data_IF_142530294179
#
_entry.id   IF_142530294179
#
_cell.length_a   1.000
_cell.length_b   1.000
_cell.length_c   1.000
_cell.angle_alpha   90.00
_cell.angle_beta   90.00
_cell.angle_gamma   90.00
#
_symmetry.space_group_name_H-M   'P 1'
#
loop_
_entity.id
_entity.type
_entity.pdbx_description
1 polymer ?
#
# COMPACT_ATOMS: atom_id res chain seq x y z
N UNK A 1 16.89 -4.74 16.20
CA UNK A 1 17.63 -3.85 16.31
C UNK A 1 18.65 -4.31 15.05
N UNK A 2 18.88 -5.71 14.78
CA UNK A 2 20.14 -6.07 14.37
C UNK A 2 19.96 -6.13 12.77
N UNK A 3 18.64 -5.78 12.18
CA UNK A 3 18.41 -6.02 10.69
C UNK A 3 19.04 -4.31 10.29
N UNK A 4 18.46 -3.61 11.79
CA UNK A 4 18.39 -1.75 11.35
C UNK A 4 19.86 -1.54 11.60
N UNK A 5 20.71 -2.78 12.06
CA UNK A 5 22.20 -2.08 12.53
C UNK A 5 23.22 -2.80 10.78
N UNK A 6 22.43 -3.73 10.51
CA UNK A 6 23.24 -4.23 9.01
C UNK A 6 22.66 -3.81 8.15
N UNK A 7 21.33 -3.00 7.93
CA UNK A 7 21.16 -1.97 6.96
C UNK A 7 22.24 -0.88 7.35
N UNK A 8 22.15 -0.13 8.34
CA UNK A 8 22.81 1.07 8.18
C UNK A 8 24.27 0.68 7.80
N UNK A 9 24.84 -0.07 8.22
CA UNK A 9 26.58 -0.17 7.91
C UNK A 9 26.27 -0.70 6.57
N UNK A 10 25.62 -1.12 5.43
CA UNK A 10 25.56 -1.37 4.14
C UNK A 10 26.51 -3.01 4.30
N UNK A 11 26.29 -4.15 5.47
CA UNK A 11 26.80 -5.16 5.38
C UNK A 11 26.17 -6.44 5.38
N UNK A 12 25.74 -6.29 3.89
CA UNK A 12 24.61 -7.29 3.32
C UNK A 12 25.07 -9.39 3.91
N UNK A 13 26.69 -9.15 4.12
CA UNK A 13 27.56 -10.34 4.21
C UNK A 13 26.75 -10.72 5.89
N UNK A 14 26.84 -10.24 6.57
CA UNK A 14 26.76 -10.05 7.98
C UNK A 14 24.53 -10.24 8.30
N UNK A 15 24.09 -9.42 7.26
CA UNK A 15 23.09 -9.87 7.80
C UNK A 15 22.12 -11.05 6.58
N UNK A 16 22.61 -11.50 5.76
CA UNK A 16 22.73 -13.20 5.49
C UNK A 16 23.20 -14.25 6.44
N UNK A 17 24.62 -14.10 7.36
CA UNK A 17 24.57 -14.95 7.76
C UNK A 17 24.43 -14.71 9.58
N UNK A 18 23.84 -14.13 9.93
CA UNK A 18 23.37 -13.56 11.50
C UNK A 18 22.01 -12.92 11.95
N UNK A 19 21.45 -12.46 10.59
CA UNK A 19 19.93 -11.99 10.61
C UNK A 19 18.95 -12.74 9.91
N UNK A 20 19.35 -13.15 9.14
CA UNK A 20 18.17 -14.17 8.42
C UNK A 20 18.62 -15.55 8.41
N UNK A 21 18.97 -16.08 9.76
CA UNK A 21 18.71 -17.45 10.15
C UNK A 21 17.65 -18.28 10.33
N UNK A 22 17.14 -19.24 9.53
CA UNK A 22 16.02 -19.96 9.00
C UNK A 22 14.58 -20.04 10.73
N UNK A 23 15.78 -19.98 11.54
CA UNK A 23 14.79 -19.56 13.13
C UNK A 23 14.75 -18.89 13.61
N UNK A 24 14.63 -17.56 12.90
CA UNK A 24 13.92 -15.90 13.20
C UNK A 24 12.72 -15.79 12.61
N UNK A 25 11.90 -15.65 13.07
CA UNK A 25 10.15 -14.92 13.35
C UNK A 25 10.36 -13.70 13.69
N UNK A 26 9.62 -13.06 12.57
CA UNK A 26 10.30 -11.59 12.07
C UNK A 26 9.00 -11.16 12.60
N UNK A 27 8.76 -10.05 13.65
CA UNK A 27 7.55 -9.13 13.77
C UNK A 27 7.16 -8.61 12.58
N UNK A 28 5.62 -8.53 13.02
CA UNK A 28 4.93 -7.99 11.73
C UNK A 28 5.01 -6.72 11.43
N UNK A 29 5.17 -6.34 9.83
CA UNK A 29 5.83 -4.89 9.21
C UNK A 29 7.37 -4.64 9.68
N UNK A 30 8.23 -5.57 10.22
CA UNK A 30 9.59 -5.35 10.65
C UNK A 30 10.41 -5.61 9.15
N UNK A 31 10.25 -6.51 8.38
CA UNK A 31 10.33 -6.64 6.98
C UNK A 31 10.20 -5.78 6.14
N UNK A 32 8.51 -4.79 5.85
CA UNK A 32 8.48 -4.00 5.17
C UNK A 32 9.04 -3.11 5.75
N UNK A 33 9.31 -2.28 6.73
CA UNK A 33 10.20 -1.02 7.48
C UNK A 33 11.83 -1.33 6.71
N UNK A 34 12.70 -1.97 6.80
CA UNK A 34 13.91 -2.79 6.23
C UNK A 34 13.28 -2.75 4.84
N UNK A 35 12.81 -3.34 3.47
CA UNK A 35 12.49 -2.92 1.99
C UNK A 35 12.68 -1.39 2.53
N UNK A 36 11.59 -0.92 2.98
CA UNK A 36 11.49 0.87 2.71
C UNK A 36 13.12 1.66 2.79
N UNK A 37 13.72 0.95 3.87
CA UNK A 37 14.86 1.25 4.35
C UNK A 37 16.05 1.47 3.27
N UNK A 38 15.75 -0.02 2.65
CA UNK A 38 16.56 -0.75 1.21
C UNK A 38 16.38 0.26 -0.47
N UNK A 39 15.20 0.53 -0.37
CA UNK A 39 14.61 0.88 -1.44
C UNK A 39 15.20 2.24 -1.49
N UNK A 40 15.31 3.20 -0.17
CA UNK A 40 15.13 4.49 0.12
C UNK A 40 16.84 4.77 -0.44
N UNK A 41 17.88 4.11 0.16
CA UNK A 41 18.97 3.87 0.31
C UNK A 41 20.02 3.27 -1.23
N UNK A 42 19.32 2.89 -2.10
CA UNK A 42 19.29 2.13 -3.28
C UNK A 42 20.50 0.81 -2.93
N UNK A 43 19.91 0.00 -1.72
CA UNK A 43 20.70 -1.19 -1.52
C UNK A 43 20.47 -2.35 -1.88
N UNK A 44 20.07 -2.59 -3.45
CA UNK A 44 20.04 -3.58 -4.00
C UNK A 44 19.99 -5.20 -3.64
N UNK A 45 21.10 -5.16 -3.06
CA UNK A 45 21.40 -6.22 -2.50
C UNK A 45 20.81 -7.14 -1.32
N UNK A 46 20.29 -5.82 -0.42
CA UNK A 46 19.22 -6.03 0.48
C UNK A 46 17.99 -6.18 -0.01
N UNK A 47 17.46 -5.59 -0.91
CA UNK A 47 15.86 -5.63 -1.55
C UNK A 47 16.03 -7.16 -2.12
N UNK A 48 16.89 -7.42 -2.72
CA UNK A 48 16.86 -9.24 -2.85
C UNK A 48 16.51 -9.92 -2.05
N UNK A 49 17.87 -10.16 -0.83
CA UNK A 49 17.24 -10.65 0.26
C UNK A 49 15.98 -10.79 0.65
N UNK A 50 15.32 -9.19 1.07
CA UNK A 50 14.39 -9.26 1.52
C UNK A 50 12.99 -9.81 0.24
N UNK A 51 13.24 -9.90 -0.54
CA UNK A 51 12.47 -10.43 -1.24
C UNK A 51 12.49 -12.26 -1.63
N UNK A 52 13.77 -12.69 -1.17
CA UNK A 52 13.96 -14.08 -0.81
C UNK A 52 13.56 -15.04 0.54
N UNK A 53 13.25 -13.89 1.37
CA UNK A 53 12.68 -13.83 2.98
C UNK A 53 11.10 -13.77 2.97
N UNK A 54 10.44 -13.30 1.99
CA UNK A 54 8.59 -14.03 1.64
C UNK A 54 8.36 -11.94 1.68
N UNK A 55 9.18 -10.69 1.60
CA UNK A 55 8.47 -9.52 1.08
C UNK A 55 7.90 -9.93 -0.18
N UNK A 56 6.60 -9.67 -0.76
CA UNK A 56 5.84 -9.35 -1.81
C UNK A 56 5.57 -7.87 -2.36
N UNK A 57 6.13 -7.38 -3.37
CA UNK A 57 5.79 -6.53 -4.18
C UNK A 57 4.33 -5.50 -4.35
N UNK A 58 3.98 -6.51 -4.65
CA UNK A 58 2.11 -6.55 -4.28
C UNK A 58 2.16 -6.03 -3.72
N UNK A 59 1.75 -6.93 -2.16
CA UNK A 59 2.03 -6.46 -0.83
C UNK A 59 2.09 -5.48 -0.50
N UNK A 60 3.45 -5.09 -0.60
CA UNK A 60 4.80 -4.11 -0.14
C UNK A 60 4.47 -2.66 -0.54
N UNK A 61 3.46 -2.43 -1.83
CA UNK A 61 3.33 -1.43 -2.31
C UNK A 61 2.15 -0.68 -2.59
N UNK A 62 2.25 -0.18 -1.24
CA UNK A 62 0.57 0.50 -1.47
C UNK A 62 0.78 2.11 -1.76
N UNK A 63 -0.14 2.30 -1.76
CA UNK A 63 -0.26 4.35 -2.26
C UNK A 63 0.64 5.04 -1.43
N UNK A 64 0.77 4.55 -0.41
CA UNK A 64 1.20 4.97 0.84
C UNK A 64 2.51 5.53 0.87
N UNK A 65 2.74 4.32 0.57
CA UNK A 65 3.87 3.50 0.45
C UNK A 65 5.06 4.57 -0.71
N UNK A 66 4.22 4.05 -1.52
CA UNK A 66 5.10 4.56 -2.74
C UNK A 66 5.12 6.08 -3.06
N UNK A 67 4.05 6.90 -2.10
CA UNK A 67 4.47 8.60 -2.41
C UNK A 67 5.61 8.42 -1.44
N UNK A 68 5.61 7.69 -0.54
CA UNK A 68 6.46 7.83 0.64
C UNK A 68 8.27 8.11 -0.14
N UNK A 69 8.07 6.80 -1.18
CA UNK A 69 9.22 6.62 -1.80
C UNK A 69 9.81 7.90 -2.95
N UNK A 70 8.43 7.96 -3.87
CA UNK A 70 8.42 9.60 -4.67
C UNK A 70 9.35 10.43 -3.59
N UNK A 71 8.43 10.99 -2.38
CA UNK A 71 9.19 11.79 -1.40
C UNK A 71 10.49 11.90 -0.70
N UNK A 72 10.74 10.65 -0.58
CA UNK A 72 12.11 10.55 0.24
C UNK A 72 13.43 11.67 -0.32
N UNK A 73 13.80 11.78 0.64
CA UNK A 73 14.87 13.08 0.53
C UNK A 73 16.20 13.11 0.46
N UNK A 74 16.35 11.12 1.17
CA UNK A 74 17.53 10.16 1.80
C UNK A 74 17.47 9.72 0.08
N UNK A 75 18.49 9.84 -0.53
CA UNK A 75 18.74 8.87 -1.98
C UNK A 75 19.78 9.68 -2.73
N UNK A 76 20.23 9.84 -4.14
CA UNK A 76 20.73 10.66 -5.19
C UNK A 76 19.98 11.41 -5.07
N UNK A 77 20.92 12.44 -6.05
CA UNK A 77 19.75 13.94 -6.62
C UNK A 77 18.75 13.21 -7.56
N UNK A 78 17.70 14.13 -8.03
CA UNK A 78 16.63 13.62 -8.88
C UNK A 78 16.55 14.76 -9.40
N UNK A 79 15.55 14.56 -10.72
CA UNK A 79 15.26 16.01 -11.44
C UNK A 79 13.50 15.90 -11.23
N UNK A 80 12.94 15.64 -10.52
CA UNK A 80 10.96 15.09 -10.65
C UNK A 80 10.83 16.71 -9.86
N UNK A 81 11.49 17.36 -9.27
CA UNK A 81 11.00 18.82 -8.56
C UNK A 81 10.40 19.77 -9.70
N UNK A 82 11.40 19.48 -10.58
CA UNK A 82 11.99 20.50 -11.44
C UNK A 82 10.16 20.17 -12.96
N UNK A 83 10.54 19.17 -13.13
CA UNK A 83 9.47 18.44 -14.07
C UNK A 83 8.05 18.74 -13.01
N UNK A 84 8.08 18.33 -12.22
CA UNK A 84 6.43 18.56 -11.78
C UNK A 84 6.27 19.90 -11.59
N UNK A 85 6.89 21.18 -11.15
CA UNK A 85 6.89 22.36 -11.69
C UNK A 85 5.96 23.27 -13.07
N UNK A 86 6.61 22.09 -14.40
CA UNK A 86 6.06 22.35 -15.23
C UNK A 86 4.56 21.78 -15.45
N UNK A 87 3.98 20.84 -14.67
CA UNK A 87 2.76 20.19 -15.05
C UNK A 87 2.23 21.33 -14.21
N UNK A 88 2.79 21.11 -12.52
CA UNK A 88 1.98 22.10 -11.90
C UNK A 88 2.56 23.52 -11.37
N UNK A 89 2.02 24.55 -11.56
CA UNK A 89 2.36 25.60 -11.57
C UNK A 89 1.96 26.24 -9.96
N UNK A 90 2.68 27.19 -9.03
CA UNK A 90 2.88 27.52 -8.52
C UNK A 90 2.55 26.92 -6.79
N UNK A 91 3.16 25.95 -6.75
CA UNK A 91 4.03 24.69 -5.46
C UNK A 91 4.19 25.37 -4.07
N UNK A 92 4.11 24.77 -3.11
CA UNK A 92 4.70 25.47 -1.93
C UNK A 92 6.14 24.68 -1.85
N UNK A 93 7.26 25.37 -1.05
CA UNK A 93 8.16 24.52 -0.84
C UNK A 93 7.97 22.95 -0.37
N UNK A 94 7.85 22.80 0.44
CA UNK A 94 7.04 21.91 1.15
C UNK A 94 6.01 21.00 0.44
N UNK A 95 5.68 20.81 -0.35
CA UNK A 95 4.50 20.14 -0.75
C UNK A 95 4.80 19.20 -1.21
N UNK A 96 4.44 17.79 -0.88
CA UNK A 96 4.43 16.50 -0.60
C UNK A 96 3.79 15.74 -2.27
N UNK A 97 4.56 15.34 -3.11
CA UNK A 97 4.36 15.03 -4.48
C UNK A 97 3.04 13.76 -4.49
N UNK A 98 2.09 13.80 -5.09
CA UNK A 98 0.55 13.06 -4.68
C UNK A 98 0.97 11.84 -5.98
N UNK A 99 0.81 10.86 -6.02
CA UNK A 99 0.90 9.73 -7.46
C UNK A 99 -0.03 10.80 -8.79
N UNK A 100 -0.87 11.34 -8.65
CA UNK A 100 -1.53 11.92 -9.15
C UNK A 100 -0.66 12.73 -10.13
N UNK A 101 -0.28 13.87 -8.95
CA UNK A 101 1.08 14.53 -10.26
C UNK A 101 2.61 13.84 -10.59
N UNK A 102 2.74 12.79 -9.92
CA UNK A 102 3.54 11.67 -10.61
C UNK A 102 3.10 11.53 -12.21
N UNK A 103 1.92 11.08 -12.02
CA UNK A 103 1.02 10.58 -13.31
C UNK A 103 0.92 11.76 -14.25
N UNK A 104 1.15 12.95 -13.94
CA UNK A 104 1.00 14.03 -15.13
C UNK A 104 2.09 14.34 -15.32
N UNK A 105 3.69 14.17 -14.18
CA UNK A 105 5.22 13.98 -14.89
C UNK A 105 4.95 12.86 -15.72
N UNK A 106 4.40 11.76 -15.89
CA UNK A 106 4.69 10.58 -16.79
C UNK A 106 4.03 10.90 -18.13
N UNK A 107 2.57 11.48 -18.18
CA UNK A 107 2.22 11.90 -19.55
C UNK A 107 3.21 13.02 -20.07
N UNK A 108 3.45 13.70 -18.91
CA UNK A 108 4.17 14.84 -19.69
C UNK A 108 5.80 13.96 -20.83
N UNK A 109 6.27 13.37 -19.98
CA UNK A 109 7.24 12.77 -20.24
C UNK A 109 7.35 11.72 -21.45
N UNK A 110 6.49 10.80 -21.50
CA UNK A 110 5.78 10.08 -22.44
C UNK A 110 5.27 10.27 -23.74
N UNK A 111 4.26 11.81 -23.53
CA UNK A 111 4.25 12.72 -24.70
C UNK A 111 3.43 11.80 -25.47
N UNK A 112 2.26 12.40 -27.02
CA UNK A 112 1.63 12.33 -27.87
C UNK A 112 0.29 11.71 -26.88
N UNK A 113 -0.16 10.22 -27.04
CA UNK A 113 -1.40 9.83 -26.49
C UNK A 113 -1.21 9.14 -25.12
N UNK A 114 -0.30 8.57 -24.85
CA UNK A 114 0.03 7.94 -23.73
C UNK A 114 -0.59 8.81 -22.48
N UNK A 115 -0.96 7.92 -21.87
CA UNK A 115 -2.17 8.11 -20.26
C UNK A 115 -1.81 7.09 -19.05
N UNK A 116 -1.20 7.34 -18.08
CA UNK A 116 -0.75 7.07 -17.44
C UNK A 116 -1.60 6.44 -16.31
N UNK A 117 -1.75 5.22 -15.93
CA UNK A 117 -2.77 4.82 -14.63
C UNK A 117 -3.11 5.64 -13.98
N UNK A 118 -2.07 6.47 -13.19
CA UNK A 118 -2.04 7.23 -12.21
C UNK A 118 -3.57 8.48 -12.64
N UNK A 119 -3.71 8.95 -14.03
CA UNK A 119 -4.13 9.73 -14.25
C UNK A 119 -5.90 9.63 -14.78
N UNK A 120 -5.59 8.27 -14.90
CA UNK A 120 -7.31 7.41 -15.19
C UNK A 120 -8.25 7.41 -14.26
N UNK A 121 -9.47 7.70 -13.95
CA UNK A 121 -10.43 8.25 -13.61
C UNK A 121 -10.82 7.00 -12.56
N UNK A 122 -10.52 5.77 -13.16
CA UNK A 122 -10.76 4.59 -11.85
C UNK A 122 -9.86 4.47 -11.10
N UNK A 123 -8.62 4.81 -11.39
CA UNK A 123 -7.35 5.13 -10.19
C UNK A 123 -7.62 6.45 -9.36
N UNK A 124 -8.47 7.61 -9.80
CA UNK A 124 -8.51 8.88 -9.01
C UNK A 124 -9.66 8.56 -7.79
N UNK A 125 -10.36 7.61 -8.20
CA UNK A 125 -11.93 7.37 -7.55
C UNK A 125 -10.96 6.74 -6.29
N UNK A 126 -10.54 5.24 -6.54
CA UNK A 126 -9.25 4.69 -5.69
C UNK A 126 -8.84 5.57 -4.69
N UNK A 127 -7.98 5.98 -5.03
CA UNK A 127 -6.88 6.59 -4.79
C UNK A 127 -7.10 8.07 -3.66
N UNK A 128 -8.45 8.65 -3.91
CA UNK A 128 -9.83 9.47 -3.00
C UNK A 128 -9.93 8.52 -1.98
N UNK A 129 -10.62 7.93 -2.34
CA UNK A 129 -11.19 6.75 -1.22
C UNK A 129 -9.85 6.22 -0.25
N UNK A 130 -8.77 6.08 -0.57
CA UNK A 130 -7.76 5.40 0.40
C UNK A 130 -7.22 6.68 1.20
N UNK A 131 -6.88 7.85 0.80
CA UNK A 131 -6.68 8.85 1.34
C UNK A 131 -7.80 9.00 2.91
N UNK A 132 -9.21 9.37 2.09
CA UNK A 132 -10.12 9.40 2.80
C UNK A 132 -10.42 8.61 4.06
N UNK A 133 -9.97 7.80 3.59
CA UNK A 133 -10.04 6.20 4.79
C UNK A 133 -9.09 6.63 5.65
N UNK A 134 -7.53 7.36 5.25
CA UNK A 134 -6.49 7.58 6.56
C UNK A 134 -6.69 8.87 6.87
N UNK A 135 -7.44 10.00 6.79
CA UNK A 135 -8.06 11.21 7.51
C UNK A 135 -8.63 10.53 8.56
N UNK A 136 -8.32 10.81 10.13
CA UNK A 136 -9.01 10.69 10.96
C UNK A 136 -9.99 11.89 10.73
N UNK A 137 -11.25 11.41 10.75
CA UNK A 137 -12.51 12.29 11.06
C UNK A 137 -12.76 13.36 12.38
N UNK A 138 -12.33 14.62 11.99
CA UNK A 138 -12.18 15.70 12.68
C UNK A 138 -13.86 15.58 12.84
N UNK A 139 -14.53 15.11 13.87
CA UNK A 139 -15.95 15.41 14.17
C UNK A 139 -16.16 16.96 14.54
N UNK A 140 -16.21 17.94 13.91
CA UNK A 140 -16.05 19.21 14.50
C UNK A 140 -17.62 19.39 14.44
N UNK A 141 -18.29 19.60 15.66
CA UNK A 141 -19.82 19.73 16.14
C UNK A 141 -20.28 18.69 17.50
N UNK A 142 -20.91 19.91 18.35
CA UNK A 142 -20.98 19.85 19.62
C UNK A 142 -22.30 18.92 20.02
N UNK A 143 -22.78 17.93 21.00
CA UNK A 143 -23.49 18.19 21.75
C UNK A 143 -23.63 17.18 22.97
N UNK A 144 -23.26 17.49 24.35
CA UNK A 144 -23.52 16.44 25.36
C UNK A 144 -24.40 15.98 25.32
N UNK A 145 -23.77 14.45 25.26
CA UNK A 145 -24.90 13.54 25.65
C UNK A 145 -24.81 12.86 27.23
N UNK A 146 -25.74 12.52 28.00
CA UNK A 146 -25.84 12.52 29.40
C UNK A 146 -25.43 10.84 28.92
N UNK A 147 -24.62 10.19 30.56
CA UNK A 147 -23.47 8.97 30.44
C UNK A 147 -24.98 7.39 30.49
N UNK A 148 -26.04 7.40 30.81
CA UNK A 148 -26.54 6.60 30.91
C UNK A 148 -26.72 5.41 29.75
N UNK A 149 -26.83 6.14 28.32
CA UNK A 149 -26.65 5.58 27.38
C UNK A 149 -25.81 4.68 26.80
N UNK A 150 -24.54 4.77 27.24
CA UNK A 150 -23.65 4.20 26.96
C UNK A 150 -22.85 2.80 27.27
N UNK A 151 -23.54 2.08 28.65
CA UNK A 151 -23.43 1.11 29.04
C UNK A 151 -24.37 0.08 28.54
N UNK A 152 -25.87 0.83 27.36
CA UNK A 152 -26.52 -0.49 27.11
C UNK A 152 -25.83 -0.69 25.70
N UNK A 153 -25.35 -0.14 25.25
CA UNK A 153 -24.40 0.01 23.64
C UNK A 153 -23.43 -0.53 24.09
N UNK A 154 -22.93 -0.65 24.68
CA UNK A 154 -21.51 -1.77 25.20
C UNK A 154 -21.66 -3.17 25.26
N UNK A 155 -23.16 -3.76 26.12
CA UNK A 155 -23.96 -4.59 26.09
C UNK A 155 -24.12 -5.34 24.54
N UNK A 156 -24.87 -4.26 23.78
CA UNK A 156 -25.12 -4.81 22.47
C UNK A 156 -24.10 -4.77 21.35
N UNK A 157 -22.68 -4.36 21.93
CA UNK A 157 -21.35 -4.54 20.86
C UNK A 157 -20.59 -5.86 21.27
N UNK A 158 -21.15 -6.37 22.74
CA UNK A 158 -20.25 -7.48 22.96
C UNK A 158 -21.00 -9.17 22.32
N UNK A 159 -22.50 -8.73 21.99
CA UNK A 159 -23.20 -9.93 22.05
C UNK A 159 -23.19 -10.20 20.29
N UNK A 160 -23.24 -8.90 19.44
CA UNK A 160 -22.76 -8.98 18.12
C UNK A 160 -21.33 -9.50 17.48
N UNK A 161 -20.73 -9.14 18.46
CA UNK A 161 -19.04 -9.28 17.84
C UNK A 161 -18.71 -11.18 18.15
N UNK A 162 -19.71 -11.76 18.82
CA UNK A 162 -19.55 -13.73 18.72
C UNK A 162 -20.54 -14.06 18.15
N UNK A 163 -21.14 -13.50 16.93
CA UNK A 163 -21.99 -14.24 15.84
C UNK A 163 -21.08 -14.75 14.79
N UNK A 164 -21.35 -16.07 14.11
CA UNK A 164 -20.11 -16.40 13.30
C UNK A 164 -20.76 -15.96 11.89
N UNK A 165 -20.12 -15.82 11.03
CA UNK A 165 -20.47 -15.35 9.65
C UNK A 165 -21.46 -16.62 9.18
N UNK A 166 -22.08 -16.01 8.27
CA UNK A 166 -23.24 -17.26 7.40
C UNK A 166 -22.17 -17.88 5.70
N UNK A 167 -22.03 -18.68 5.80
CA UNK A 167 -21.72 -19.34 4.72
C UNK A 167 -22.22 -19.38 3.60
N UNK A 168 -22.18 -19.34 2.50
CA UNK A 168 -22.51 -18.97 0.92
C UNK A 168 -23.67 -20.96 0.48
N UNK A 169 -24.81 -20.78 0.22
CA UNK A 169 -24.93 -22.04 -0.20
C UNK A 169 -24.12 -22.50 -1.74
N UNK A 170 -23.97 -23.57 -2.14
CA UNK A 170 -23.03 -24.36 -2.76
C UNK A 170 -24.01 -24.03 -4.14
N UNK A 171 -23.84 -23.18 -5.09
CA UNK A 171 -24.30 -23.35 -7.00
C UNK A 171 -24.45 -24.50 -7.46
N UNK A 172 -26.00 -24.60 -7.36
CA UNK A 172 -25.99 -26.04 -8.18
C UNK A 172 -25.77 -25.74 -9.97
N UNK A 173 -25.27 -27.19 -10.29
CA UNK A 173 -25.13 -26.36 -11.92
C UNK A 173 -26.13 -26.43 -12.70
N UNK A 174 -26.75 -26.07 -13.79
CA UNK A 174 -27.70 -26.26 -14.60
C UNK A 174 -27.15 -25.76 -16.37
N UNK A 175 -26.28 -26.93 -16.64
CA UNK A 175 -26.18 -27.12 -18.55
C UNK A 175 -26.53 -28.20 -18.72
N UNK A 176 -27.66 -27.97 -19.51
CA UNK A 176 -28.20 -28.30 -20.69
C UNK A 176 -27.94 -29.79 -21.11
N UNK A 177 -29.05 -30.43 -20.97
CA UNK A 177 -29.19 -31.47 -21.76
C UNK A 177 -29.63 -31.15 -23.43
N UNK A 178 -28.32 -31.58 -24.27
CA UNK A 178 -28.70 -31.65 -25.91
C UNK A 178 -28.91 -32.53 -25.94
N UNK A 179 -29.93 -33.59 -26.61
CA UNK A 179 -30.26 -34.74 -27.33
C UNK A 179 -28.58 -34.73 -28.43
N UNK A 180 -27.96 -36.25 -27.93
CA UNK A 180 -27.89 -37.21 -28.89
C UNK A 180 -28.40 -38.30 -29.59
N UNK A 181 -28.81 -38.12 -30.35
CA UNK A 181 -29.35 -39.77 -30.97
C UNK A 181 -28.72 -39.50 -32.32
N UNK A 182 -27.69 -40.50 -32.74
CA UNK A 182 -27.55 -41.13 -33.57
C UNK A 182 -28.16 -41.98 -34.63
N UNK A 183 -27.43 -41.82 -36.11
CA UNK A 183 -28.37 -43.16 -36.99
C UNK A 183 -27.10 -44.27 -36.83
N UNK A 184 -27.80 -45.36 -36.93
CA UNK A 184 -28.09 -46.42 -37.68
C UNK A 184 -29.12 -47.64 -37.58
#
# INVERSE_FOLDING_TARGET
>A
EKLSLALTWNRVDIARSHVFNDDVEWPHGSLELAMMDALVHDRIEFVKLLLERGVTMTKFLTVQRLEDLYNAKQGPSNTLRYIIRDVKKNLPRDYRYTLIDIGLVINKLMGGAFRSIYTRRKFRNMYNNTMRANTPMKRSGSTYRPQQQQQQQNYNYLVASNSPLPVPPPQHAAYNTIASSTPT
#
